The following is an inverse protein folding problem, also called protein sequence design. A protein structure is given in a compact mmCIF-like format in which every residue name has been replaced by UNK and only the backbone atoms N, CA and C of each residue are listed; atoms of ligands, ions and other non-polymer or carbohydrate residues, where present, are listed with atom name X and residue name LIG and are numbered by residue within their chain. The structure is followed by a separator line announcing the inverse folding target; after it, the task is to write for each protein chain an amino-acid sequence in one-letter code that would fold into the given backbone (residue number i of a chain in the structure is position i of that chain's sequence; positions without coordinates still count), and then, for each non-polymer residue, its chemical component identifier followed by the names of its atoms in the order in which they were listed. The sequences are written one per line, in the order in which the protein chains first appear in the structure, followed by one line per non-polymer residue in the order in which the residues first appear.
data_IF_257770040869
#
_entry.id   IF_257770040869
#
_cell.length_a   1.000
_cell.length_b   1.000
_cell.length_c   1.000
_cell.angle_alpha   90.00
_cell.angle_beta   90.00
_cell.angle_gamma   90.00
#
_symmetry.space_group_name_H-M   'P 1'
#
loop_
_entity.id
_entity.type
_entity.pdbx_description
1 polymer ?
#
# COMPACT_ATOMS: atom_id res chain seq x y z
N UNK A 1 -15.82 -12.06 5.84
CA UNK A 1 -15.02 -11.93 4.90
C UNK A 1 -15.17 -10.39 5.02
N UNK A 2 -13.60 -9.80 5.34
CA UNK A 2 -13.11 -8.66 5.29
C UNK A 2 -12.70 -8.10 3.68
N UNK A 3 -14.05 -7.39 3.05
CA UNK A 3 -13.55 -6.67 2.49
C UNK A 3 -14.47 -5.34 2.24
N UNK A 4 -13.88 -4.50 1.13
CA UNK A 4 -14.39 -3.35 1.14
C UNK A 4 -14.64 -3.05 -0.41
N UNK A 5 -15.51 -1.59 -0.69
CA UNK A 5 -15.50 -0.78 -1.95
C UNK A 5 -15.79 0.30 -1.85
N UNK A 6 -14.83 1.53 -2.33
CA UNK A 6 -14.99 2.61 -2.11
C UNK A 6 -14.72 3.24 -4.00
N UNK A 7 -15.35 4.20 -3.79
CA UNK A 7 -15.44 5.02 -4.69
C UNK A 7 -14.88 6.85 -4.48
N UNK A 8 -13.81 7.07 -4.95
CA UNK A 8 -13.56 8.57 -4.75
C UNK A 8 -13.79 9.27 -6.31
N UNK A 9 -14.55 10.27 -5.94
CA UNK A 9 -14.89 11.22 -7.32
C UNK A 9 -14.32 12.56 -6.86
N UNK A 10 -13.43 13.63 -7.80
CA UNK A 10 -12.87 14.63 -7.47
C UNK A 10 -13.07 15.55 -8.44
N UNK A 11 -12.47 16.90 -8.89
CA UNK A 11 -12.45 17.82 -10.07
C UNK A 11 -11.30 16.94 -10.86
N UNK A 12 -10.27 16.30 -10.40
CA UNK A 12 -9.06 16.15 -11.02
C UNK A 12 -9.22 14.40 -11.20
N UNK A 13 -10.07 13.52 -10.45
CA UNK A 13 -9.84 12.36 -10.23
C UNK A 13 -11.33 11.08 -10.32
N UNK A 14 -11.08 10.28 -10.80
CA UNK A 14 -12.50 9.53 -10.63
C UNK A 14 -11.97 8.08 -10.30
N UNK A 15 -12.13 7.52 -9.53
CA UNK A 15 -11.43 6.10 -8.45
C UNK A 15 -12.39 4.82 -7.91
N UNK A 16 -12.31 4.26 -8.64
CA UNK A 16 -12.63 3.03 -7.94
C UNK A 16 -12.34 1.97 -7.47
N UNK A 17 -12.16 1.06 -6.19
CA UNK A 17 -11.29 0.36 -5.76
C UNK A 17 -12.37 -0.39 -5.28
N UNK A 18 -12.03 -1.97 -5.29
CA UNK A 18 -12.42 -3.16 -4.51
C UNK A 18 -11.26 -3.77 -3.45
N UNK A 19 -11.22 -4.14 -2.58
CA UNK A 19 -10.52 -4.81 -1.72
C UNK A 19 -11.09 -6.17 -0.98
N UNK A 20 -10.30 -6.98 -1.34
CA UNK A 20 -10.61 -8.14 -0.32
C UNK A 20 -9.35 -8.74 0.39
N UNK A 21 -9.36 -8.97 1.58
CA UNK A 21 -7.81 -9.23 2.31
C UNK A 21 -7.47 -10.37 2.27
N UNK A 22 -8.48 -11.20 2.75
CA UNK A 22 -8.33 -13.34 2.12
C UNK A 22 -8.58 -13.63 0.99
N UNK A 23 -7.64 -12.56 0.20
CA UNK A 23 -7.55 -12.90 -1.49
C UNK A 23 -7.06 -14.21 -1.55
N UNK A 24 -6.87 -14.17 -3.29
CA UNK A 24 -6.00 -15.44 -3.84
C UNK A 24 -4.36 -14.21 -4.47
N UNK A 25 -4.23 -13.21 -4.16
CA UNK A 25 -3.53 -12.53 -5.25
C UNK A 25 -3.87 -11.96 -6.50
N UNK A 26 -5.43 -11.97 -7.02
CA UNK A 26 -5.89 -11.77 -8.21
C UNK A 26 -6.02 -10.14 -8.27
N UNK A 27 -5.88 -9.62 -9.17
CA UNK A 27 -6.08 -7.93 -9.46
C UNK A 27 -6.58 -7.82 -11.37
N UNK A 28 -7.34 -6.90 -11.23
CA UNK A 28 -7.58 -6.24 -12.23
C UNK A 28 -7.41 -3.85 -12.07
N UNK A 29 -6.22 -4.08 -12.24
CA UNK A 29 -5.74 -2.59 -12.25
C UNK A 29 -5.39 -2.05 -13.40
N UNK A 30 -6.01 -0.50 -13.34
CA UNK A 30 -5.44 0.51 -14.48
C UNK A 30 -5.29 2.12 -14.13
N UNK A 31 -4.66 2.91 -14.02
CA UNK A 31 -4.32 3.84 -13.37
C UNK A 31 -4.03 5.06 -14.35
N UNK A 32 -3.55 5.01 -15.75
CA UNK A 32 -2.97 4.93 -16.95
C UNK A 32 -1.51 5.08 -16.99
N UNK A 33 -1.19 4.54 -15.80
CA UNK A 33 0.32 4.67 -15.25
C UNK A 33 1.18 3.23 -15.55
N UNK A 34 1.50 2.47 -16.20
CA UNK A 34 1.72 1.16 -16.29
C UNK A 34 2.58 0.80 -15.29
N UNK A 35 3.96 1.80 -15.00
CA UNK A 35 4.58 1.04 -14.30
C UNK A 35 4.28 1.14 -12.51
N UNK A 36 3.16 2.13 -12.25
CA UNK A 36 2.57 1.98 -10.99
C UNK A 36 1.62 0.56 -11.17
N UNK A 37 0.96 0.82 -11.53
CA UNK A 37 -0.35 -0.42 -12.01
C UNK A 37 1.02 -1.57 -11.93
N UNK A 38 2.10 -1.82 -12.51
CA UNK A 38 2.63 -3.01 -12.18
C UNK A 38 2.91 -3.24 -10.44
N UNK A 39 3.34 -2.02 -9.83
CA UNK A 39 3.91 -1.73 -8.31
C UNK A 39 2.52 -2.33 -7.91
N UNK A 40 1.36 -2.10 -8.04
CA UNK A 40 -0.23 -2.33 -7.19
C UNK A 40 -0.45 -3.88 -7.73
N UNK A 41 -0.37 -4.53 -8.82
CA UNK A 41 -0.34 -5.80 -8.93
C UNK A 41 0.63 -7.08 -8.27
N UNK A 42 1.98 -6.25 -8.16
CA UNK A 42 3.07 -7.24 -6.87
C UNK A 42 2.42 -6.85 -5.86
N UNK A 43 2.04 -5.49 -5.42
CA UNK A 43 1.27 -5.55 -4.30
C UNK A 43 0.36 -6.23 -4.04
N UNK A 44 -0.74 -6.49 -4.81
CA UNK A 44 -1.62 -7.34 -4.72
C UNK A 44 -1.35 -8.92 -4.15
N UNK A 45 -0.60 -9.36 -5.30
CA UNK A 45 -0.35 -10.46 -5.80
C UNK A 45 0.82 -11.25 -4.57
N UNK A 46 1.66 -10.22 -3.69
CA UNK A 46 2.73 -10.35 -2.63
C UNK A 46 1.74 -10.35 -1.50
N UNK A 47 1.03 -9.71 -1.53
CA UNK A 47 -0.15 -9.43 -0.24
C UNK A 47 -1.16 -10.55 -0.05
N UNK A 48 -1.15 -11.53 -1.62
CA UNK A 48 -2.48 -12.37 -1.38
C UNK A 48 -3.76 -11.77 -1.53
N UNK A 49 -3.76 -10.38 -1.30
CA UNK A 49 -5.42 -9.70 -1.51
C UNK A 49 -5.82 -9.93 -3.16
N UNK A 50 -7.26 -9.77 -2.91
CA UNK A 50 -7.62 -9.63 -4.43
C UNK A 50 -8.40 -8.36 -4.17
N UNK A 51 -7.42 -7.52 -5.13
CA UNK A 51 -7.66 -5.90 -5.41
C UNK A 51 -8.23 -5.55 -7.41
N UNK A 52 -9.84 -5.22 -7.12
CA UNK A 52 -9.60 -4.20 -8.63
C UNK A 52 -9.32 -2.67 -8.25
N UNK A 53 -8.73 -2.48 -9.18
CA UNK A 53 -8.86 -0.77 -8.84
C UNK A 53 -8.79 -0.20 -10.56
N UNK A 54 -9.21 1.13 -10.61
CA UNK A 54 -9.70 1.65 -11.53
C UNK A 54 -9.89 3.06 -11.03
N UNK A 55 -8.29 3.83 -11.83
CA UNK A 55 -8.38 5.32 -11.99
C UNK A 55 -8.27 5.74 -13.23
N UNK A 56 -8.75 6.94 -13.47
CA UNK A 56 -8.92 8.06 -14.20
C UNK A 56 -8.63 9.39 -13.65
N UNK A 57 -7.67 9.82 -14.11
CA UNK A 57 -7.49 11.28 -13.80
C UNK A 57 -6.60 12.50 -14.69
N UNK A 58 -5.40 13.53 -14.40
CA UNK A 58 -5.46 14.45 -15.09
C UNK A 58 -4.52 14.35 -15.69
N UNK A 59 -3.84 13.42 -16.16
CA UNK A 59 -2.67 12.99 -16.46
C UNK A 59 -2.05 14.01 -17.69
N UNK A 60 -2.49 15.05 -18.36
CA UNK A 60 -1.98 15.76 -19.11
C UNK A 60 -1.75 17.20 -18.14
N UNK A 61 -2.12 17.24 -17.16
CA UNK A 61 -1.11 17.75 -16.12
C UNK A 61 0.03 17.28 -15.49
N UNK A 62 -0.32 16.44 -14.62
CA UNK A 62 1.13 15.54 -14.00
C UNK A 62 0.43 14.12 -13.69
N UNK A 63 1.59 13.43 -13.20
CA UNK A 63 0.83 12.06 -12.69
C UNK A 63 0.68 12.35 -10.87
N UNK A 64 0.87 13.64 -10.10
CA UNK A 64 0.51 13.92 -8.29
C UNK A 64 -0.91 13.31 -8.10
N UNK A 65 -1.68 14.00 -8.57
CA UNK A 65 -3.23 13.75 -8.20
C UNK A 65 -3.46 12.50 -8.42
N UNK A 66 -3.37 11.60 -9.33
CA UNK A 66 -3.88 9.99 -9.59
C UNK A 66 -2.93 9.60 -8.66
N UNK A 67 -1.54 9.42 -8.48
CA UNK A 67 -0.75 8.52 -7.67
C UNK A 67 -1.13 8.49 -6.19
N UNK A 68 -1.35 9.85 -5.51
CA UNK A 68 -1.80 10.71 -4.59
C UNK A 68 -3.25 9.37 -3.99
N UNK A 69 -4.00 10.46 -4.67
CA UNK A 69 -5.89 9.37 -4.76
C UNK A 69 -6.18 8.66 -4.65
N UNK A 70 -4.83 6.92 -5.94
CA UNK A 70 -5.06 5.92 -5.28
C UNK A 70 -4.38 5.66 -3.88
N UNK A 71 -2.95 6.02 -3.52
CA UNK A 71 -3.05 5.94 -2.32
C UNK A 71 -4.23 6.13 -1.02
N UNK A 72 -4.80 7.46 -1.13
CA UNK A 72 -5.84 7.69 -0.45
C UNK A 72 -7.13 6.69 -0.60
N UNK A 73 -7.57 6.09 -1.71
CA UNK A 73 -8.84 5.11 -2.17
C UNK A 73 -7.83 4.00 -1.45
N UNK A 74 -6.81 3.26 -1.62
CA UNK A 74 -6.19 1.76 -0.85
C UNK A 74 -5.73 1.85 0.44
N UNK A 75 -5.76 2.95 0.95
CA UNK A 75 -6.00 3.64 2.27
C UNK A 75 -7.19 3.17 3.15
N UNK A 76 -7.97 3.71 2.49
CA UNK A 76 -9.60 3.61 2.86
C UNK A 76 -10.06 2.53 2.47
N UNK A 77 -9.80 1.60 1.77
CA UNK A 77 -10.13 0.47 1.38
C UNK A 77 -9.67 -0.49 2.60
N UNK A 78 -8.50 -0.39 3.12
CA UNK A 78 -7.94 -0.86 4.02
C UNK A 78 -8.62 -1.09 5.35
N UNK A 79 -8.51 0.35 5.71
CA UNK A 79 -9.12 0.96 7.28
C UNK A 79 -10.50 0.43 7.08
N UNK A 80 -11.67 0.38 5.90
CA UNK A 80 -13.34 0.34 6.06
C UNK A 80 -13.18 -1.57 5.77
N UNK A 81 -11.86 -2.57 5.16
CA UNK A 81 -12.35 -3.51 5.60
C UNK A 81 -11.50 -4.23 6.63
N UNK A 82 -11.02 -3.72 7.29
CA UNK A 82 -10.52 -4.12 8.75
C UNK A 82 -11.41 -3.68 9.96
N UNK A 83 -12.11 -3.08 9.38
CA UNK A 83 -13.44 -2.81 10.66
C UNK A 83 -12.60 -2.24 12.31
N UNK A 84 -13.22 -2.84 13.39
CA UNK A 84 -12.75 -2.65 14.23
C UNK A 84 -11.06 -3.18 14.79
N UNK A 85 -11.00 -3.87 14.16
CA UNK A 85 -9.25 -4.41 13.65
C UNK A 85 -9.25 -5.30 14.95
N UNK A 86 -10.30 -6.15 15.68
CA UNK A 86 -9.99 -7.11 16.47
C UNK A 86 -9.47 -8.52 15.84
N UNK A 87 -8.60 -8.68 16.65
CA UNK A 87 -7.96 -9.93 16.51
C UNK A 87 -6.96 -10.09 15.17
N UNK A 88 -6.40 -9.02 14.44
CA UNK A 88 -4.97 -8.76 13.41
C UNK A 88 -4.07 -8.82 14.33
N UNK A 89 -2.65 -9.28 13.32
CA UNK A 89 -1.38 -8.83 13.91
C UNK A 89 -1.11 -7.93 14.44
N UNK A 90 -1.62 -6.49 14.07
CA UNK A 90 -1.46 -5.02 13.66
C UNK A 90 0.06 -4.59 13.24
N UNK A 91 0.96 -5.12 13.48
CA UNK A 91 1.90 -4.55 13.75
C UNK A 91 2.61 -5.93 12.48
N UNK A 92 3.54 -5.48 11.29
CA UNK A 92 4.04 -6.06 10.28
C UNK A 92 5.43 -5.77 10.18
N UNK A 93 6.21 -6.69 9.45
CA UNK A 93 7.28 -5.94 8.85
C UNK A 93 8.11 -7.28 7.97
N UNK A 94 8.72 -6.63 7.20
CA UNK A 94 9.75 -7.83 5.93
C UNK A 94 10.46 -7.24 5.60
N UNK A 95 11.51 -7.77 5.37
CA UNK A 95 12.77 -7.64 4.64
C UNK A 95 12.94 -8.53 3.68
N UNK A 96 13.42 -7.89 2.37
CA UNK A 96 13.15 -8.44 0.83
C UNK A 96 14.38 -8.10 0.38
N UNK A 97 15.05 -9.32 -0.31
CA UNK A 97 16.01 -8.53 -1.09
C UNK A 97 15.59 -9.39 -2.64
N UNK A 98 15.63 -8.52 -3.54
CA UNK A 98 15.12 -8.12 -5.10
C UNK A 98 16.60 -8.11 -6.01
N UNK A 99 17.12 -9.42 -6.19
CA UNK A 99 18.81 -9.86 -6.80
C UNK A 99 19.87 -8.70 -5.87
N UNK A 100 20.54 -7.59 -6.57
CA UNK A 100 21.23 -7.32 -5.85
C UNK A 100 20.41 -5.77 -4.75
N UNK A 101 19.20 -6.00 -4.71
CA UNK A 101 18.75 -4.50 -4.08
C UNK A 101 17.93 -5.83 -2.46
N UNK A 102 18.42 -4.56 -1.57
CA UNK A 102 17.35 -4.75 -0.24
C UNK A 102 16.73 -4.09 0.52
N UNK A 103 15.34 -4.46 0.40
CA UNK A 103 14.46 -3.27 1.49
C UNK A 103 14.03 -4.07 2.33
N UNK A 104 13.70 -2.73 3.60
CA UNK A 104 12.84 -3.12 4.72
C UNK A 104 11.59 -2.18 4.59
N UNK A 105 10.32 -3.09 5.40
CA UNK A 105 9.11 -2.44 5.53
C UNK A 105 8.32 -2.89 6.94
N UNK A 106 8.27 -1.85 7.43
CA UNK A 106 7.35 -2.44 8.85
C UNK A 106 6.15 -0.99 8.76
N UNK A 107 5.09 -1.97 8.86
CA UNK A 107 3.77 -1.18 9.58
C UNK A 107 3.06 -1.53 10.91
N UNK A 108 2.44 -0.60 11.36
CA UNK A 108 1.66 -0.48 12.44
C UNK A 108 0.29 0.25 12.17
N UNK A 109 -0.92 -1.14 12.36
CA UNK A 109 -2.71 -0.79 11.78
C UNK A 109 -3.10 -0.06 13.19
N UNK A 110 -2.01 0.97 13.65
CA UNK A 110 -2.20 1.18 15.35
C UNK A 110 -3.42 2.37 15.31
N UNK A 111 -4.19 3.21 14.46
CA UNK A 111 -4.99 4.32 13.86
C UNK A 111 -4.55 5.77 14.27
N UNK A 112 -3.29 5.91 14.41
CA UNK A 112 -2.34 7.01 13.65
C UNK A 112 -1.42 7.04 12.84
N UNK A 113 -1.55 8.07 11.78
CA UNK A 113 -0.92 7.85 10.78
C UNK A 113 0.81 8.46 11.27
N UNK A 114 1.52 8.39 10.03
CA UNK A 114 3.08 8.37 9.98
C UNK A 114 3.59 7.45 8.97
N UNK A 115 4.45 8.49 8.20
CA UNK A 115 5.42 7.87 7.35
C UNK A 115 6.69 8.73 7.25
N UNK A 116 7.72 7.06 7.55
CA UNK A 116 9.02 7.30 7.06
C UNK A 116 9.60 6.45 5.59
N UNK A 117 9.42 7.33 4.97
CA UNK A 117 10.01 6.54 3.90
C UNK A 117 11.71 7.25 3.26
N UNK A 118 12.06 6.45 2.87
CA UNK A 118 13.55 6.81 2.88
C UNK A 118 14.51 6.06 1.20
N UNK A 119 14.97 6.09 0.42
CA UNK A 119 14.66 5.46 -1.04
C UNK A 119 16.76 5.99 -1.28
N UNK A 120 17.08 5.56 -2.14
CA UNK A 120 17.79 5.90 -2.80
C UNK A 120 17.92 6.17 -4.45
N UNK A 121 16.66 6.32 -4.88
CA UNK A 121 16.42 6.01 -5.96
C UNK A 121 16.98 7.90 -6.69
N UNK A 122 17.52 7.64 -7.57
CA UNK A 122 18.07 9.10 -8.35
C UNK A 122 18.05 9.74 -9.56
N UNK A 123 17.01 9.05 -10.36
CA UNK A 123 16.40 9.30 -11.47
C UNK A 123 15.41 9.33 -11.15
N UNK A 124 14.44 10.55 -12.49
CA UNK A 124 12.98 11.11 -12.31
C UNK A 124 12.39 10.45 -12.71
N UNK A 125 12.62 9.15 -13.70
CA UNK A 125 11.20 8.11 -13.52
C UNK A 125 11.81 6.64 -13.88
N UNK A 126 10.98 5.99 -13.74
CA UNK A 126 11.38 4.68 -13.65
C UNK A 126 9.71 3.64 -14.62
N UNK A 127 9.98 3.25 -15.98
CA UNK A 127 9.14 3.43 -16.65
C UNK A 127 8.63 4.66 -17.40
N UNK A 128 7.13 4.90 -16.78
CA UNK A 128 6.29 5.95 -17.14
C UNK A 128 5.98 6.50 -15.75
N UNK A 129 6.31 5.61 -14.81
CA UNK A 129 6.13 6.79 -13.19
C UNK A 129 7.28 7.77 -13.05
N UNK A 130 7.00 8.49 -12.30
CA UNK A 130 7.92 10.03 -12.02
C UNK A 130 7.77 9.08 -10.20
N UNK A 131 9.50 9.20 -10.06
CA UNK A 131 9.42 8.18 -8.72
C UNK A 131 9.21 9.39 -7.53
N UNK A 132 9.50 10.40 -7.68
CA UNK A 132 8.50 11.43 -6.26
C UNK A 132 8.03 11.59 -5.83
N UNK A 133 7.13 11.07 -6.49
CA UNK A 133 5.26 10.72 -6.35
C UNK A 133 5.13 9.57 -5.14
N UNK A 134 6.52 8.79 -5.06
CA UNK A 134 5.91 7.20 -4.53
C UNK A 134 5.57 7.83 -2.57
N UNK A 135 6.30 9.17 -2.16
CA UNK A 135 5.98 9.45 -0.74
C UNK A 135 4.96 9.88 -0.59
N UNK A 136 4.16 10.67 -1.92
CA UNK A 136 3.05 11.29 -1.79
C UNK A 136 1.77 10.35 -1.78
N UNK A 137 1.88 8.87 -2.58
CA UNK A 137 1.30 7.29 -2.60
C UNK A 137 1.08 7.17 -1.53
N UNK A 138 2.24 7.09 -0.23
CA UNK A 138 2.03 6.49 0.64
C UNK A 138 1.81 7.27 2.15
N UNK A 139 2.04 8.56 1.57
CA UNK A 139 1.37 9.20 2.62
C UNK A 139 -0.42 9.35 2.56
N UNK A 140 -0.79 9.57 1.42
CA UNK A 140 -2.47 9.15 1.19
C UNK A 140 -2.71 7.98 1.75
N UNK A 141 -1.82 7.03 1.35
CA UNK A 141 -2.23 5.71 2.07
C UNK A 141 -2.29 5.70 3.96
N UNK A 142 -1.08 5.84 4.38
CA UNK A 142 -1.34 5.82 5.82
C UNK A 142 -2.10 6.65 6.39
N UNK A 143 -2.36 7.97 6.21
CA UNK A 143 -3.27 9.11 6.40
C UNK A 143 -4.96 8.05 6.54
N UNK A 144 -4.85 7.67 5.61
CA UNK A 144 -6.35 7.27 5.38
C UNK A 144 -6.71 5.67 5.46
N UNK A 145 -5.46 4.94 5.94
CA UNK A 145 -5.50 3.37 6.69
C UNK A 145 -5.22 3.77 7.88
N UNK A 146 -5.15 4.87 8.65
CA UNK A 146 -4.42 4.63 9.83
C UNK A 146 -3.58 4.33 10.46
N UNK A 147 -2.10 4.12 9.67
CA UNK A 147 -1.10 3.63 9.95
C UNK A 147 -0.07 4.01 10.26
N UNK A 148 1.31 3.36 10.83
CA UNK A 148 2.36 3.66 10.37
C UNK A 148 3.15 3.22 9.98
N UNK A 149 3.97 3.93 8.50
CA UNK A 149 4.74 3.08 7.62
C UNK A 149 6.02 3.37 7.83
N UNK A 150 7.52 2.51 7.91
CA UNK A 150 8.56 2.54 7.71
C UNK A 150 9.06 1.89 6.75
N UNK A 151 9.53 2.76 5.50
CA UNK A 151 10.20 2.14 4.76
C UNK A 151 11.16 2.66 4.00
N UNK A 152 12.53 1.29 3.62
CA UNK A 152 13.64 1.86 3.58
C UNK A 152 14.25 1.07 2.46
N UNK A 153 14.99 1.41 1.48
CA UNK A 153 15.94 0.56 1.13
C UNK A 153 17.48 0.54 1.79
N UNK A 154 17.67 -0.27 1.77
CA UNK A 154 19.26 -0.71 2.38
C UNK A 154 20.64 -0.13 1.64
N UNK A 155 20.62 -1.12 0.48
CA UNK A 155 21.09 -0.86 -1.00
C UNK A 155 20.28 -1.26 -2.08
N UNK A 156 21.33 -0.83 -3.26
CA UNK A 156 20.63 -1.50 -4.40
C UNK A 156 21.53 -0.30 -5.26
N UNK A 157 21.26 -1.06 -6.61
CA UNK A 157 21.73 -0.88 -7.67
C UNK A 157 20.63 0.02 -8.78
N UNK A 158 19.90 -0.94 -9.51
CA UNK A 158 18.89 -0.91 -10.27
C UNK A 158 17.42 -0.01 -9.24
N UNK A 159 17.02 1.45 -10.13
CA UNK A 159 16.45 1.65 -9.54
C UNK A 159 14.18 1.34 -9.72
N UNK A 160 14.32 0.37 -10.52
CA UNK A 160 13.67 -0.56 -10.89
C UNK A 160 13.26 -1.27 -9.87
N UNK A 161 14.36 -1.86 -9.22
CA UNK A 161 14.21 -3.56 -8.53
C UNK A 161 14.46 -2.91 -7.39
N UNK A 162 14.89 -1.31 -6.86
CA UNK A 162 14.54 -0.39 -5.47
C UNK A 162 13.09 -0.22 -5.34
N UNK A 163 12.22 0.13 -5.96
CA UNK A 163 10.80 0.56 -6.08
C UNK A 163 10.05 -0.95 -5.86
N UNK A 164 10.21 -1.49 -7.09
CA UNK A 164 9.77 -2.89 -6.58
C UNK A 164 9.69 -3.41 -5.41
N UNK A 165 11.09 -3.87 -5.13
CA UNK A 165 11.50 -4.51 -3.61
C UNK A 165 10.44 -3.96 -2.37
N UNK A 166 10.42 -2.45 -2.25
CA UNK A 166 9.78 -1.47 -1.40
C UNK A 166 7.98 -2.16 -1.90
N UNK A 167 7.56 -2.40 -3.10
CA UNK A 167 6.24 -3.21 -3.11
C UNK A 167 5.81 -4.16 -2.61
N UNK A 168 6.31 -4.97 -2.59
CA UNK A 168 6.42 -6.29 -2.27
C UNK A 168 6.98 -6.57 -0.97
N UNK A 169 7.77 -6.03 -0.60
CA UNK A 169 8.25 -5.84 1.01
C UNK A 169 6.73 -4.94 1.45
N UNK A 170 6.60 -4.21 1.33
CA UNK A 170 5.10 -3.61 1.66
C UNK A 170 3.74 -4.60 2.21
N UNK A 171 3.59 -5.12 0.87
CA UNK A 171 2.84 -6.36 0.46
C UNK A 171 2.58 -7.30 1.42
N UNK A 172 4.03 -7.64 2.14
CA UNK A 172 4.08 -9.02 2.81
C UNK A 172 3.92 -8.28 4.52
N UNK A 173 4.28 -7.64 4.38
CA UNK A 173 4.12 -6.65 5.93
C UNK A 173 2.79 -6.42 6.12
N UNK A 174 2.03 -5.27 5.24
CA UNK A 174 0.44 -5.24 5.18
C UNK A 174 0.06 -7.32 5.32
N UNK A 175 0.09 -7.79 4.48
CA UNK A 175 -0.43 -9.63 4.78
C UNK A 175 -0.19 -9.94 6.05
N UNK A 176 0.72 -9.66 7.00
CA UNK A 176 1.53 -10.02 8.20
C UNK A 176 -0.07 -9.65 8.89
N UNK A 177 0.65 -7.68 9.33
CA UNK A 177 -0.20 -6.93 9.94
C UNK A 177 -2.23 -6.78 9.68
N UNK A 178 -2.63 -7.20 8.92
CA UNK A 178 -4.25 -7.53 8.63
C UNK A 178 -3.93 -9.46 8.88
N UNK A 179 -3.33 -10.04 8.96
CA UNK A 179 -3.46 -11.77 9.70
C UNK A 179 -4.16 -12.08 10.57
N UNK A 180 -5.19 -12.68 10.90
CA UNK A 180 -5.64 -12.67 12.49
C UNK A 180 -5.13 -13.99 12.88
N UNK A 181 -4.77 -13.67 14.27
CA UNK A 181 -4.04 -14.15 15.42
C UNK A 181 -5.32 -14.65 16.44
N UNK A 182 -5.61 -16.03 15.83
CA UNK A 182 -7.04 -17.09 16.69
C UNK A 182 -7.15 -17.20 17.87
N UNK A 183 -6.11 -17.24 18.74
CA UNK A 183 -6.00 -16.89 20.13
C UNK A 183 -6.23 -15.49 20.56
N UNK A 184 -6.68 -14.78 19.94
CA UNK A 184 -6.59 -13.14 20.06
C UNK A 184 -8.05 -12.79 19.54
N UNK A 185 -8.29 -13.09 18.45
CA UNK A 185 -9.72 -12.78 17.22
C UNK A 185 -10.52 -11.83 18.21
N UNK A 186 -11.10 -12.20 19.57
CA UNK A 186 -12.14 -11.15 19.86
C UNK A 186 -11.89 -9.95 20.78
N UNK A 187 -10.21 -10.13 20.71
CA UNK A 187 -9.55 -8.73 21.53
C UNK A 187 -8.63 -7.63 20.38
N UNK A 188 -8.73 -6.91 20.76
CA UNK A 188 -8.16 -5.33 20.78
C UNK A 188 -6.76 -5.27 20.71
N UNK A 189 -6.03 -5.87 20.03
CA UNK A 189 -4.74 -5.43 20.27
C UNK A 189 -4.00 -4.20 20.49
N UNK A 190 -4.42 -3.84 21.56
CA UNK A 190 -4.03 -2.40 22.46
C UNK A 190 -4.35 -2.28 23.36
N UNK A 191 -3.44 -2.50 24.39
CA UNK A 191 -3.39 -1.78 25.79
C UNK A 191 -4.41 -1.26 26.44
N UNK A 192 -4.62 0.54 25.48
CA UNK A 192 -5.46 1.34 25.43
C UNK A 192 -7.31 1.47 25.47
N UNK A 193 -7.57 0.16 24.82
CA UNK A 193 -8.54 -0.38 25.16
C UNK A 193 -9.61 0.31 23.07
N UNK A 194 -8.56 1.39 22.61
CA UNK A 194 -8.66 1.79 21.34
C UNK A 194 -7.62 1.63 20.43
N UNK A 195 -7.81 2.11 19.01
CA UNK A 195 -6.91 1.80 18.13
C UNK A 195 -7.64 3.16 17.37
#
# INVERSE_FOLDING_TARGET
MRQATIERITKETKISGKLKIEGKGRYNISSGIRFFDHMLELFTKHGGFDLDLKATGDLDVDQHHTVEDVGIVLGQLFAKALGDRKGINRAGYFVLPMDETLAVVAIDLGGRPALVYQDSVRVRHVGDLQVELLPDFFDGFVVHAGANLHAKIMYGRSSHHKIEAIFKCFARAMRYGCSTDLRLKDQLPSTKGLL
#
